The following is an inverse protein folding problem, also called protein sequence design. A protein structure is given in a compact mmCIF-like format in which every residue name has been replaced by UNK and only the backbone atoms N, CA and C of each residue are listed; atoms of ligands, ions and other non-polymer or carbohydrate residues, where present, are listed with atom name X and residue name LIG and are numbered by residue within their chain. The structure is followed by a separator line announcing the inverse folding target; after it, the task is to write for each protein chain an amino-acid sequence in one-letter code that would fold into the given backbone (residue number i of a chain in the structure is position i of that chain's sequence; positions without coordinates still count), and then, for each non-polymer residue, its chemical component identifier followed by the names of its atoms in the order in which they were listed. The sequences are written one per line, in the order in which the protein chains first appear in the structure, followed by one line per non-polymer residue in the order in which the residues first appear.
data_IF_878375891932
#
_entry.id   IF_878375891932
#
_cell.length_a   1.000
_cell.length_b   1.000
_cell.length_c   1.000
_cell.angle_alpha   90.00
_cell.angle_beta   90.00
_cell.angle_gamma   90.00
#
_symmetry.space_group_name_H-M   'P 1'
#
loop_
_entity.id
_entity.type
_entity.pdbx_description
1 polymer ?
#
# COMPACT_ATOMS: atom_id res chain seq x y z
N UNK A 1 -16.65 -0.11 -27.41
CA UNK A 1 -17.20 -0.63 -26.46
C UNK A 1 -15.55 -2.00 -26.11
N UNK A 2 -15.33 -1.88 -25.51
CA UNK A 2 -14.27 -2.70 -24.99
C UNK A 2 -14.87 -4.30 -24.33
N UNK A 3 -14.05 -5.19 -24.93
CA UNK A 3 -14.36 -6.48 -24.67
C UNK A 3 -14.21 -7.04 -22.86
N UNK A 4 -13.38 -5.84 -21.83
CA UNK A 4 -13.09 -5.66 -21.20
C UNK A 4 -14.32 -5.08 -19.74
N UNK A 5 -15.57 -5.08 -20.27
CA UNK A 5 -16.46 -4.47 -19.52
C UNK A 5 -17.58 -6.17 -19.19
N UNK A 6 -17.83 -6.68 -19.71
CA UNK A 6 -18.44 -7.76 -19.09
C UNK A 6 -18.52 -7.63 -17.85
N UNK A 7 -19.86 -7.94 -17.03
CA UNK A 7 -20.17 -8.07 -15.98
C UNK A 7 -20.01 -9.44 -15.71
N UNK A 8 -18.84 -9.93 -14.80
CA UNK A 8 -18.38 -11.17 -14.48
C UNK A 8 -19.58 -11.75 -13.81
N UNK A 9 -20.01 -13.00 -14.30
CA UNK A 9 -21.18 -13.36 -13.46
C UNK A 9 -20.70 -14.27 -12.41
N UNK A 10 -21.13 -13.74 -10.95
CA UNK A 10 -21.44 -14.60 -10.21
C UNK A 10 -21.31 -16.00 -10.57
N UNK A 11 -20.36 -17.00 -9.90
CA UNK A 11 -20.44 -18.56 -10.25
C UNK A 11 -21.63 -19.00 -9.54
N UNK A 12 -22.10 -20.08 -9.87
CA UNK A 12 -23.41 -20.74 -9.46
C UNK A 12 -23.75 -20.68 -7.56
N UNK A 13 -22.60 -20.73 -7.20
CA UNK A 13 -22.66 -20.90 -5.32
C UNK A 13 -21.93 -19.14 -5.06
N UNK A 14 -23.00 -18.56 -5.93
CA UNK A 14 -22.37 -16.56 -5.18
C UNK A 14 -21.01 -16.54 -4.57
N UNK A 15 -20.14 -17.32 -5.11
CA UNK A 15 -18.78 -17.10 -4.69
C UNK A 15 -18.35 -15.64 -5.80
N UNK A 16 -17.40 -14.89 -5.26
CA UNK A 16 -16.72 -14.02 -6.70
C UNK A 16 -15.91 -14.79 -7.56
N UNK A 17 -15.83 -14.44 -8.91
CA UNK A 17 -14.70 -15.01 -9.57
C UNK A 17 -13.27 -15.11 -8.97
N UNK A 18 -12.49 -16.33 -9.55
CA UNK A 18 -11.16 -16.44 -8.99
C UNK A 18 -10.33 -15.12 -9.55
N UNK A 19 -10.53 -14.56 -10.06
CA UNK A 19 -9.87 -13.67 -10.86
C UNK A 19 -10.39 -12.18 -10.08
N UNK A 20 -11.94 -11.94 -9.57
CA UNK A 20 -12.29 -10.84 -9.10
C UNK A 20 -11.79 -11.31 -7.18
N UNK A 21 -11.69 -12.39 -6.87
CA UNK A 21 -11.25 -12.64 -5.28
C UNK A 21 -9.38 -12.52 -5.25
N UNK A 22 -8.93 -12.61 -6.23
CA UNK A 22 -7.50 -11.99 -6.57
C UNK A 22 -7.44 -10.77 -6.34
N UNK A 23 -8.23 -9.89 -6.90
CA UNK A 23 -8.09 -9.01 -7.31
C UNK A 23 -8.24 -7.76 -5.79
N UNK A 24 -9.15 -8.41 -5.27
CA UNK A 24 -9.63 -7.80 -3.56
C UNK A 24 -8.44 -8.53 -3.00
N UNK A 25 -8.16 -9.72 -3.05
CA UNK A 25 -7.04 -9.93 -1.94
C UNK A 25 -5.67 -8.85 -2.06
N UNK A 26 -5.40 -8.69 -3.70
CA UNK A 26 -4.50 -8.30 -3.51
C UNK A 26 -4.60 -6.56 -2.83
N UNK A 27 -5.61 -6.39 -3.13
CA UNK A 27 -6.14 -4.75 -2.51
C UNK A 27 -6.07 -4.26 -1.24
N UNK A 28 -6.56 -5.68 -0.54
CA UNK A 28 -6.48 -5.16 0.86
C UNK A 28 -5.08 -6.01 1.36
N UNK A 29 -4.38 -6.61 0.33
CA UNK A 29 -2.46 -6.65 1.25
C UNK A 29 -1.62 -5.82 1.26
N UNK A 30 -1.95 -4.62 -0.17
CA UNK A 30 -1.78 -3.37 -0.11
C UNK A 30 -2.13 -2.32 1.10
N UNK A 31 -3.04 -2.68 1.82
CA UNK A 31 -3.61 -1.56 2.63
C UNK A 31 -2.98 -1.96 4.25
N UNK A 32 -3.47 -3.63 3.96
CA UNK A 32 -2.45 -4.27 4.90
C UNK A 32 -0.76 -3.92 5.22
N UNK A 33 -0.06 -3.74 4.30
CA UNK A 33 1.32 -3.70 4.19
C UNK A 33 1.54 -2.09 4.50
N UNK A 34 0.87 -1.36 4.68
CA UNK A 34 0.49 0.08 5.08
C UNK A 34 0.54 0.49 6.54
N UNK A 35 -0.86 -0.09 7.08
CA UNK A 35 -0.69 -0.25 8.49
C UNK A 35 0.42 -1.10 9.51
N UNK A 36 0.74 -2.27 8.82
CA UNK A 36 1.82 -3.14 8.95
C UNK A 36 3.20 -2.19 9.13
N UNK A 37 3.92 -1.36 8.17
CA UNK A 37 4.45 -0.52 8.52
C UNK A 37 4.46 0.41 9.50
N UNK A 38 3.30 1.38 9.62
CA UNK A 38 3.17 2.34 10.37
C UNK A 38 3.32 1.63 11.58
N UNK A 39 2.97 0.44 11.87
CA UNK A 39 2.74 -0.23 13.33
C UNK A 39 4.03 -0.03 13.86
N UNK A 40 4.81 -0.84 12.92
CA UNK A 40 6.81 -1.59 12.73
C UNK A 40 7.27 -0.06 13.36
N UNK A 41 6.72 1.00 13.04
CA UNK A 41 7.78 2.49 13.12
C UNK A 41 7.20 2.73 14.54
N UNK A 42 5.72 2.41 14.88
CA UNK A 42 5.05 3.27 16.12
C UNK A 42 5.52 2.05 17.29
N UNK A 43 6.23 0.69 16.97
CA UNK A 43 6.47 0.01 18.12
C UNK A 43 8.27 0.44 18.23
N UNK A 44 9.08 0.85 17.02
CA UNK A 44 10.24 0.95 16.57
C UNK A 44 10.40 2.37 17.34
N UNK A 45 9.42 3.39 17.36
CA UNK A 45 9.53 4.65 18.19
C UNK A 45 9.29 4.53 19.69
N UNK A 46 8.47 3.69 19.87
CA UNK A 46 8.29 3.23 21.55
C UNK A 46 9.89 2.56 22.16
N UNK A 47 10.22 2.04 21.04
CA UNK A 47 11.25 0.96 21.80
C UNK A 47 11.01 -0.18 22.06
N UNK A 48 9.70 -0.48 21.65
CA UNK A 48 8.98 -2.19 22.02
C UNK A 48 10.23 -3.34 21.28
N UNK A 49 10.45 -2.51 19.93
CA UNK A 49 11.33 -3.76 18.87
C UNK A 49 12.61 -2.69 18.80
N UNK A 50 13.96 -3.06 17.90
CA UNK A 50 14.47 -2.64 17.23
C UNK A 50 14.62 -2.55 15.97
N UNK A 51 14.66 -1.85 14.78
CA UNK A 51 15.26 -2.22 13.74
C UNK A 51 15.87 -3.48 13.30
N UNK A 52 16.80 -3.30 14.07
CA UNK A 52 18.52 -5.12 14.06
C UNK A 52 17.44 -5.88 14.31
N UNK A 53 16.21 -6.08 15.04
CA UNK A 53 15.47 -7.02 15.61
C UNK A 53 14.73 -7.84 14.41
N UNK A 54 15.09 -7.52 13.17
CA UNK A 54 14.28 -8.08 11.73
C UNK A 54 15.79 -8.66 10.77
N UNK A 55 15.17 -10.07 9.85
CA UNK A 55 16.69 -10.10 9.18
C UNK A 55 17.25 -9.48 7.95
N UNK A 56 18.15 -9.14 7.75
CA UNK A 56 18.22 -8.42 6.89
C UNK A 56 18.06 -7.68 5.22
N UNK A 57 17.02 -8.69 4.68
CA UNK A 57 16.54 -8.57 3.56
C UNK A 57 14.77 -7.73 4.25
N UNK A 58 14.85 -8.09 5.23
CA UNK A 58 13.26 -7.18 6.18
C UNK A 58 13.04 -6.03 6.18
N UNK A 59 14.53 -5.74 6.63
CA UNK A 59 15.49 -4.31 6.95
C UNK A 59 15.81 -3.41 5.33
N UNK A 60 16.19 -4.13 4.50
CA UNK A 60 16.16 -3.50 3.40
C UNK A 60 14.68 -3.23 2.62
N UNK A 61 14.15 -4.12 2.71
CA UNK A 61 12.53 -3.88 2.25
C UNK A 61 11.54 -2.87 2.90
N UNK A 62 11.95 -2.80 4.29
CA UNK A 62 11.30 -1.59 5.15
C UNK A 62 11.47 -0.53 4.44
N UNK A 63 12.98 -0.63 4.41
CA UNK A 63 13.61 1.12 4.17
C UNK A 63 13.32 1.61 2.89
N UNK A 64 13.45 0.64 1.80
CA UNK A 64 13.01 0.82 0.60
C UNK A 64 11.70 1.50 0.39
N UNK A 65 10.51 0.77 0.77
CA UNK A 65 9.86 1.34 1.38
C UNK A 65 9.14 2.92 2.17
N UNK A 66 9.96 2.97 2.76
CA UNK A 66 10.15 4.38 3.28
C UNK A 66 10.48 5.21 2.83
N UNK A 67 11.45 5.37 1.49
CA UNK A 67 12.12 6.43 0.88
C UNK A 67 11.06 6.17 -0.17
N UNK A 68 10.33 5.23 -0.87
CA UNK A 68 9.62 5.20 -1.59
C UNK A 68 8.79 6.40 -1.55
N UNK A 69 7.91 5.94 -0.35
CA UNK A 69 6.75 6.60 0.67
C UNK A 69 6.88 8.01 0.72
N UNK A 70 8.50 8.23 1.08
CA UNK A 70 8.83 9.85 1.84
C UNK A 70 9.06 10.70 0.06
N UNK A 71 9.40 9.92 -1.16
CA UNK A 71 9.71 10.70 -2.07
C UNK A 71 8.30 10.91 -2.84
N UNK A 72 7.15 9.82 -2.54
CA UNK A 72 6.16 10.24 -3.26
C UNK A 72 5.52 11.39 -2.03
N UNK A 73 5.41 11.69 -0.79
CA UNK A 73 4.75 12.83 -0.27
C UNK A 73 5.79 13.78 -0.50
N UNK A 74 6.86 13.63 -0.55
CA UNK A 74 7.45 15.15 -1.33
C UNK A 74 6.92 15.66 -2.63
N UNK A 75 6.47 14.98 -3.96
CA UNK A 75 6.10 14.81 -4.68
C UNK A 75 4.82 15.57 -4.90
N UNK A 76 4.09 14.99 -3.57
CA UNK A 76 2.53 15.70 -3.73
C UNK A 76 2.36 17.03 -2.93
N UNK A 77 3.33 17.44 -2.26
CA UNK A 77 3.70 18.35 -1.57
C UNK A 77 4.06 19.49 -2.52
N UNK A 78 4.69 19.15 -3.42
CA UNK A 78 5.15 20.18 -4.63
C UNK A 78 4.06 20.72 -5.71
N UNK A 79 3.20 19.32 -5.43
CA UNK A 79 1.87 19.65 -6.13
C UNK A 79 0.70 20.76 -5.41
N UNK A 80 0.94 20.24 -4.25
CA UNK A 80 0.05 21.35 -3.54
C UNK A 80 0.30 22.87 -3.33
N UNK A 81 1.44 22.82 -3.06
CA UNK A 81 2.41 24.41 -3.15
C UNK A 81 2.13 24.79 -4.47
N UNK A 82 1.74 24.15 -5.56
CA UNK A 82 1.65 25.05 -7.21
C UNK A 82 0.43 25.67 -7.43
N UNK A 83 -0.91 25.02 -6.76
CA UNK A 83 -1.94 25.68 -6.78
C UNK A 83 -2.32 26.72 -5.81
N UNK A 84 -1.44 26.76 -4.87
CA UNK A 84 -1.73 28.06 -3.85
C UNK A 84 -1.39 29.28 -4.25
N UNK A 85 -0.98 29.65 -5.20
CA UNK A 85 -0.05 30.73 -6.02
C UNK A 85 -1.10 31.74 -6.77
N UNK A 86 -2.09 31.60 -7.24
CA UNK A 86 -2.95 31.88 -8.23
C UNK A 86 -4.30 32.63 -7.70
N UNK A 87 -4.26 33.74 -7.10
CA UNK A 87 -5.45 34.75 -6.38
C UNK A 87 -4.87 36.10 -6.53
#
# INVERSE_FOLDING_TARGET
MSPADAPDTPDAAGAPSPERARHLLASTDQELARITEDLIDILIARGVIQFTDFPAEAQAKLLQRRQTRAALSRRLQLLDDGDSGLI
#
